data_IF_827526820755
#
_entry.id   IF_827526820755
#
_cell.length_a   1.000
_cell.length_b   1.000
_cell.length_c   1.000
_cell.angle_alpha   90.00
_cell.angle_beta   90.00
_cell.angle_gamma   90.00
#
_symmetry.space_group_name_H-M   'P 1'
#
loop_
_entity.id
_entity.type
_entity.pdbx_description
1 polymer ?
#
# COMPACT_ATOMS: atom_id res chain seq x y z
N UNK A 1 16.88 -16.44 19.60
CA UNK A 1 17.41 -14.98 19.25
C UNK A 1 16.60 -14.18 19.86
N UNK A 2 16.63 -13.05 20.38
CA UNK A 2 15.64 -11.76 21.47
C UNK A 2 16.10 -10.58 19.54
N UNK A 3 14.86 -9.78 19.73
CA UNK A 3 14.87 -8.80 19.28
C UNK A 3 13.39 -7.46 20.37
N UNK A 4 14.33 -6.69 20.76
CA UNK A 4 13.18 -5.73 21.19
C UNK A 4 13.08 -6.58 22.53
N UNK A 5 13.58 -7.52 22.55
CA UNK A 5 13.15 -8.07 24.06
C UNK A 5 12.34 -9.21 23.81
N UNK A 6 11.39 -9.28 22.77
CA UNK A 6 10.66 -10.41 21.93
C UNK A 6 11.68 -11.50 21.62
N UNK A 7 10.94 -12.82 21.53
CA UNK A 7 11.46 -14.15 21.01
C UNK A 7 10.95 -13.62 19.11
N UNK A 8 12.23 -14.48 18.64
CA UNK A 8 12.10 -14.48 17.22
C UNK A 8 10.73 -14.19 16.45
N UNK A 9 10.25 -15.61 17.04
CA UNK A 9 8.79 -16.07 16.54
C UNK A 9 7.53 -15.51 16.98
N UNK A 10 7.73 -14.90 18.25
CA UNK A 10 6.89 -13.33 18.58
C UNK A 10 7.28 -12.28 17.61
N UNK A 11 7.90 -11.70 18.17
CA UNK A 11 8.18 -10.74 17.05
C UNK A 11 7.59 -10.62 15.12
N UNK A 12 7.96 -12.44 14.59
CA UNK A 12 7.87 -12.62 13.68
C UNK A 12 6.61 -12.39 13.31
N UNK A 13 5.51 -13.48 14.39
CA UNK A 13 3.95 -13.17 14.31
C UNK A 13 3.23 -11.51 14.47
N UNK A 14 3.87 -10.74 15.37
CA UNK A 14 3.41 -9.47 15.49
C UNK A 14 3.41 -8.81 14.36
N UNK A 15 5.05 -9.02 13.47
CA UNK A 15 5.01 -8.71 12.41
C UNK A 15 4.48 -9.13 11.12
N UNK A 16 3.68 -9.99 11.19
CA UNK A 16 2.82 -10.37 9.99
C UNK A 16 1.45 -9.85 10.65
N UNK A 17 1.10 -9.91 11.83
CA UNK A 17 -0.41 -9.30 12.33
C UNK A 17 -0.35 -7.80 11.67
N UNK A 18 0.43 -7.27 12.33
CA UNK A 18 0.67 -5.91 11.77
C UNK A 18 0.32 -5.27 10.28
N UNK A 19 1.63 -6.19 9.25
CA UNK A 19 1.45 -6.27 8.15
C UNK A 19 0.16 -6.64 7.21
N UNK A 20 -0.69 -7.95 7.89
CA UNK A 20 -1.80 -8.22 7.27
C UNK A 20 -2.93 -6.93 7.80
N UNK A 21 -3.06 -6.82 8.88
CA UNK A 21 -3.89 -5.09 9.07
C UNK A 21 -3.78 -3.71 7.80
N UNK A 22 -2.40 -4.19 8.01
CA UNK A 22 -2.16 -2.72 6.79
C UNK A 22 -2.53 -2.97 5.54
N UNK A 23 -2.58 -4.59 4.87
CA UNK A 23 -2.95 -4.84 3.49
C UNK A 23 -4.93 -4.56 3.89
N UNK A 24 -5.01 -5.27 5.03
CA UNK A 24 -6.77 -5.42 4.61
C UNK A 24 -7.07 -3.62 4.94
N UNK A 25 -6.58 -3.51 5.68
CA UNK A 25 -7.30 -1.51 5.89
C UNK A 25 -6.57 -0.82 4.55
N UNK A 26 -5.87 -0.89 4.31
CA UNK A 26 -5.23 -0.38 2.67
C UNK A 26 -6.07 -0.28 1.74
N UNK A 27 -6.12 -1.91 1.55
CA UNK A 27 -7.16 -1.96 0.55
C UNK A 27 -8.76 -1.61 0.53
N UNK A 28 -9.51 -1.48 1.82
CA UNK A 28 -10.47 -0.78 1.99
C UNK A 28 -10.36 0.37 1.89
N UNK A 29 -9.37 1.21 2.18
CA UNK A 29 -9.43 2.54 2.41
C UNK A 29 -9.31 2.93 0.62
N UNK A 30 -8.61 1.87 -0.05
CA UNK A 30 -8.37 2.90 -1.47
C UNK A 30 -9.64 2.15 -2.36
N UNK A 31 -10.28 1.50 -1.68
CA UNK A 31 -11.77 0.90 -2.64
C UNK A 31 -12.71 2.11 -2.37
N UNK A 32 -12.67 2.53 -1.23
CA UNK A 32 -13.56 3.43 -0.54
C UNK A 32 -13.19 5.13 -1.29
N UNK A 33 -12.01 5.44 -1.74
CA UNK A 33 -12.14 6.45 -2.30
C UNK A 33 -12.02 6.06 -4.12
N UNK A 34 -12.15 4.97 -3.95
CA UNK A 34 -13.04 4.71 -5.69
C UNK A 34 -14.52 5.21 -6.23
N UNK A 35 -14.74 5.00 -4.57
CA UNK A 35 -16.17 5.32 -4.74
C UNK A 35 -16.38 6.66 -4.01
N UNK A 36 -15.56 7.59 -3.65
CA UNK A 36 -15.89 8.67 -3.61
C UNK A 36 -16.17 8.99 -1.83
N UNK A 37 -16.00 7.74 -1.13
CA UNK A 37 -16.14 7.60 0.23
C UNK A 37 -14.81 7.42 1.07
N UNK A 38 -14.70 9.06 2.45
CA UNK A 38 -13.75 8.96 2.79
C UNK A 38 -13.95 8.14 4.25
N UNK A 39 -12.42 7.54 4.24
CA UNK A 39 -12.73 6.19 5.34
C UNK A 39 -11.91 6.96 6.35
N UNK A 40 -11.95 7.65 7.39
CA UNK A 40 -10.71 8.77 7.95
C UNK A 40 -9.87 7.25 8.86
N UNK A 41 -10.81 6.65 9.69
CA UNK A 41 -10.60 6.04 10.40
C UNK A 41 -9.39 4.71 10.25
N UNK A 42 -10.33 4.08 8.67
CA UNK A 42 -9.29 3.32 8.16
C UNK A 42 -8.34 3.53 7.14
N UNK A 43 -8.23 4.58 6.75
CA UNK A 43 -7.14 5.50 6.52
C UNK A 43 -5.65 5.22 7.30
N UNK A 44 -5.90 5.81 8.41
CA UNK A 44 -5.28 6.05 9.85
C UNK A 44 -4.58 4.91 10.03
N UNK A 45 -5.30 3.69 10.42
CA UNK A 45 -5.02 2.32 10.89
C UNK A 45 -4.42 1.95 9.61
N UNK A 46 -4.78 1.90 8.12
CA UNK A 46 -3.80 1.40 7.54
C UNK A 46 -2.29 2.09 6.76
N UNK A 47 -2.19 3.41 7.43
CA UNK A 47 -1.02 3.79 7.08
C UNK A 47 -0.48 3.79 8.89
N UNK A 48 -0.63 3.69 9.72
CA UNK A 48 0.40 3.90 10.67
C UNK A 48 1.08 2.01 10.90
N UNK A 49 0.00 0.93 10.59
CA UNK A 49 0.06 -0.39 10.29
C UNK A 49 1.44 -0.62 9.27
N UNK A 50 1.19 0.36 8.43
CA UNK A 50 2.20 -0.24 7.12
C UNK A 50 3.22 0.79 7.70
N UNK A 51 3.45 1.68 8.26
CA UNK A 51 4.36 2.08 8.68
C UNK A 51 5.06 1.40 9.91
N UNK A 52 4.65 0.84 10.30
CA UNK A 52 4.79 0.08 11.81
C UNK A 52 5.59 -1.30 11.37
N UNK A 53 4.90 -1.62 10.06
CA UNK A 53 5.23 -2.98 9.28
C UNK A 53 6.87 -2.84 8.83
N UNK A 54 6.70 -1.40 7.99
CA UNK A 54 7.79 -1.15 7.19
C UNK A 54 8.94 -1.24 8.03
N UNK A 55 9.00 -0.03 9.75
CA UNK A 55 9.94 -0.04 10.89
C UNK A 55 10.33 -1.21 11.31
N UNK A 56 9.32 -2.30 11.66
CA UNK A 56 9.67 -3.65 11.89
C UNK A 56 10.33 -4.58 11.38
N UNK A 57 10.09 -4.46 10.00
CA UNK A 57 10.64 -5.36 8.45
C UNK A 57 12.11 -5.06 8.65
N UNK A 58 12.56 -3.87 8.94
CA UNK A 58 13.89 -3.23 9.12
C UNK A 58 14.92 -3.25 9.88
N UNK A 59 14.28 -3.77 11.36
CA UNK A 59 14.86 -4.54 12.52
C UNK A 59 15.01 -5.78 12.23
N UNK A 60 14.76 -6.67 11.45
CA UNK A 60 15.23 -8.15 11.15
C UNK A 60 16.61 -8.11 11.27
N UNK A 61 17.33 -9.16 11.52
CA UNK A 61 18.93 -9.28 11.29
C UNK A 61 19.28 -9.48 10.04
N UNK A 62 19.77 -8.72 9.87
CA UNK A 62 20.53 -9.00 7.88
C UNK A 62 22.29 -9.37 7.76
N UNK A 63 23.13 -9.78 7.49
CA UNK A 63 24.14 -9.91 7.19
C UNK A 63 25.07 -8.73 6.11
N UNK A 64 24.44 -7.88 5.37
CA UNK A 64 24.38 -6.81 4.60
C UNK A 64 23.09 -6.53 4.12
N UNK A 65 23.62 -5.04 3.85
CA UNK A 65 22.23 -4.11 3.31
C UNK A 65 22.17 -4.52 2.20
N UNK A 66 20.63 -4.69 1.63
CA UNK A 66 19.83 -5.40 0.21
C UNK A 66 18.55 -5.07 -0.06
N UNK A 67 17.88 -5.70 -0.59
CA UNK A 67 17.10 -5.22 -0.89
C UNK A 67 15.97 -5.66 -0.32
N UNK A 68 15.67 -5.65 0.83
CA UNK A 68 14.91 -5.41 2.10
C UNK A 68 14.67 -4.34 2.60
N UNK A 69 16.24 -3.69 2.87
CA UNK A 69 15.96 -2.19 3.16
C UNK A 69 15.72 -1.00 2.30
N UNK A 70 16.06 -1.61 0.96
CA UNK A 70 15.83 0.20 -0.09
C UNK A 70 14.55 -0.29 0.07
N UNK A 71 13.26 -1.05 -0.06
CA UNK A 71 11.95 -1.26 -0.17
C UNK A 71 11.30 -0.93 1.33
N UNK A 72 12.14 -1.38 2.31
CA UNK A 72 11.57 -0.61 3.62
C UNK A 72 11.88 0.78 3.87
N UNK A 73 12.77 1.08 3.31
CA UNK A 73 13.24 3.06 3.39
C UNK A 73 12.43 3.21 2.34
N UNK A 74 11.81 3.02 0.96
CA UNK A 74 11.22 3.56 0.28
C UNK A 74 9.52 3.53 0.45
N UNK A 75 9.24 2.45 1.17
CA UNK A 75 7.90 2.44 1.49
C UNK A 75 7.51 3.54 2.57
N UNK A 76 8.76 3.65 3.77
CA UNK A 76 8.77 5.03 4.88
C UNK A 76 8.58 6.39 4.19
N UNK A 77 9.66 6.57 3.25
CA UNK A 77 9.16 7.91 2.72
C UNK A 77 7.76 7.99 1.51
N UNK A 78 7.39 7.13 1.03
CA UNK A 78 6.08 7.04 0.45
C UNK A 78 4.93 7.31 1.22
N UNK A 79 4.95 6.63 2.78
CA UNK A 79 4.15 6.65 3.89
C UNK A 79 4.69 8.33 4.58
N UNK A 80 5.27 8.60 4.36
CA UNK A 80 5.19 10.26 4.95
C UNK A 80 4.84 11.13 3.73
N UNK A 81 5.23 10.91 2.55
CA UNK A 81 4.54 11.60 1.40
C UNK A 81 3.19 11.48 1.59
N UNK A 82 2.29 10.09 1.98
CA UNK A 82 1.26 10.28 2.11
C UNK A 82 0.09 10.62 3.03
N UNK A 83 1.04 10.84 4.28
CA UNK A 83 0.74 11.65 5.75
C UNK A 83 0.55 13.08 5.20
N UNK A 84 1.27 13.42 4.60
CA UNK A 84 1.76 14.63 4.04
C UNK A 84 0.64 14.91 3.53
N UNK A 85 0.29 14.77 2.46
CA UNK A 85 -0.71 14.57 1.47
C UNK A 85 -2.50 14.61 2.23
N UNK A 86 -2.29 13.76 3.09
CA UNK A 86 -4.09 13.25 3.66
C UNK A 86 -3.98 14.69 5.19
N UNK A 87 -3.28 14.68 5.63
CA UNK A 87 -2.99 15.56 7.28
C UNK A 87 -2.87 17.08 6.93
N UNK A 88 -1.80 17.11 6.53
CA UNK A 88 -0.89 18.51 6.27
C UNK A 88 -2.18 19.55 4.79
N UNK A 89 -1.61 18.99 3.78
CA UNK A 89 -2.94 19.68 2.68
C UNK A 89 -3.86 18.80 2.64
N UNK A 90 -4.67 18.31 3.17
CA UNK A 90 -5.73 17.72 3.32
C UNK A 90 -6.69 17.23 2.01
N UNK A 91 -5.88 16.65 1.14
CA UNK A 91 -6.24 16.25 -0.07
C UNK A 91 -6.67 16.76 -1.12
N UNK A 92 -6.09 18.28 -1.02
CA UNK A 92 -6.89 19.67 -1.68
C UNK A 92 -5.62 19.42 -2.87
N UNK A 93 -6.41 19.86 -4.06
CA UNK A 93 -6.05 19.88 -5.03
C UNK A 93 -4.97 18.30 -5.57
N UNK A 94 -3.95 18.78 -6.31
CA UNK A 94 -2.62 17.99 -6.41
C UNK A 94 -2.44 16.92 -5.29
N UNK A 95 -2.41 17.23 -4.29
CA UNK A 95 -2.06 16.26 -3.28
C UNK A 95 -3.37 15.33 -2.95
N UNK A 96 -4.49 15.25 -3.29
CA UNK A 96 -5.33 14.20 -3.95
C UNK A 96 -4.11 13.01 -4.62
N UNK A 97 -4.21 13.12 -5.97
CA UNK A 97 -3.59 11.94 -6.57
C UNK A 97 -2.32 11.89 -5.90
N UNK A 98 -1.23 12.74 -5.06
CA UNK A 98 -0.42 12.45 -4.59
C UNK A 98 -0.09 11.53 -3.89
N UNK A 99 -1.66 11.87 -2.80
CA UNK A 99 -1.70 10.85 -1.92
C UNK A 99 -2.69 9.57 -2.13
N UNK A 100 -3.00 9.27 -3.22
CA UNK A 100 -3.37 8.08 -4.00
C UNK A 100 -1.82 7.25 -4.30
N UNK A 101 -1.03 7.93 -5.21
CA UNK A 101 0.21 7.30 -6.02
C UNK A 101 0.88 6.78 -4.49
N UNK A 102 1.08 7.57 -3.71
CA UNK A 102 1.81 7.24 -2.59
C UNK A 102 1.51 6.12 -1.47
N UNK A 103 0.39 6.15 -1.48
CA UNK A 103 -0.28 5.30 -0.44
C UNK A 103 -0.36 3.86 -1.12
N UNK A 104 -1.39 3.96 -2.65
CA UNK A 104 -1.23 3.06 -3.33
C UNK A 104 0.38 1.58 -3.41
N UNK A 105 1.31 2.90 -3.59
CA UNK A 105 2.67 1.91 -3.78
C UNK A 105 3.05 1.44 -2.03
N UNK A 106 2.99 2.00 -1.47
CA UNK A 106 3.65 1.37 0.28
C UNK A 106 2.84 0.22 0.44
N UNK A 107 1.10 0.70 -0.19
CA UNK A 107 0.58 -0.90 0.05
C UNK A 107 0.93 -1.95 -1.12
N UNK A 108 1.30 -1.19 -1.99
CA UNK A 108 2.22 -2.90 -2.95
C UNK A 108 2.83 -3.01 -2.41
N UNK A 109 4.13 -2.19 -1.69
CA UNK A 109 5.05 -2.83 -1.18
C UNK A 109 5.15 -3.62 -0.05
N UNK A 110 4.12 -3.36 0.88
CA UNK A 110 3.76 -4.45 2.04
C UNK A 110 3.18 -5.39 1.87
N UNK A 111 2.37 -5.58 0.91
CA UNK A 111 1.51 -6.93 -0.05
C UNK A 111 2.79 -7.47 -0.81
N UNK A 112 3.93 -7.32 -1.49
CA UNK A 112 4.90 -7.94 -2.19
C UNK A 112 5.59 -8.41 -0.76
N UNK A 113 6.22 -7.59 0.18
CA UNK A 113 6.81 -7.47 1.38
C UNK A 113 6.50 -9.24 2.36
N UNK A 114 4.72 -9.46 2.11
CA UNK A 114 3.67 -10.15 2.77
C UNK A 114 4.31 -11.89 1.90
N UNK A 115 4.09 -11.44 1.01
CA UNK A 115 4.14 -12.31 -0.23
C UNK A 115 5.55 -13.63 -0.23
N UNK A 116 6.51 -12.46 -0.32
CA UNK A 116 8.17 -12.80 0.05
C UNK A 116 8.24 -13.64 0.92
N UNK A 117 7.80 -13.05 2.31
CA UNK A 117 8.21 -13.86 3.58
C UNK A 117 7.30 -15.01 3.54
N UNK A 118 6.29 -15.06 3.30
CA UNK A 118 5.25 -16.09 3.17
C UNK A 118 5.72 -17.51 2.69
N UNK A 119 6.13 -16.93 1.87
CA UNK A 119 7.19 -18.15 0.59
C UNK A 119 8.77 -18.91 1.36
N UNK A 120 9.37 -17.98 2.01
CA UNK A 120 10.46 -18.22 2.48
C UNK A 120 10.04 -18.36 3.75
N UNK A 121 8.91 -18.16 4.91
CA UNK A 121 8.42 -18.98 6.41
C UNK A 121 7.85 -20.12 6.19
N UNK A 122 7.09 -20.75 5.27
CA UNK A 122 5.54 -21.18 4.95
C UNK A 122 6.60 -23.00 4.43
N UNK A 123 6.62 -23.94 4.58
CA UNK A 123 7.10 -24.73 3.77
C UNK A 123 6.46 -25.42 2.64
N UNK A 124 5.21 -25.12 3.07
CA UNK A 124 4.01 -25.85 2.49
C UNK A 124 4.33 -24.76 0.87
N UNK A 125 4.44 -23.21 1.15
CA UNK A 125 4.86 -22.62 0.05
C UNK A 125 6.24 -22.33 -0.34
N UNK A 126 6.98 -22.60 -0.20
CA UNK A 126 8.32 -23.03 -0.54
C UNK A 126 8.37 -23.95 -1.72
N UNK A 127 7.63 -25.64 -0.40
CA UNK A 127 8.00 -26.67 -1.58
C UNK A 127 7.21 -26.47 -3.02
N UNK A 128 5.68 -25.24 -2.66
CA UNK A 128 4.95 -25.06 -4.20
C UNK A 128 6.05 -24.30 -4.90
N UNK A 129 6.39 -23.46 -4.67
CA UNK A 129 7.30 -22.72 -5.53
C UNK A 129 8.41 -23.32 -6.53
N UNK A 130 9.06 -24.90 -5.39
CA UNK A 130 10.18 -25.60 -6.27
C UNK A 130 9.32 -26.89 -7.13
N UNK A 131 8.26 -26.91 -6.85
CA UNK A 131 7.20 -28.06 -7.37
C UNK A 131 7.11 -27.83 -8.99
N UNK A 132 7.47 -26.72 -9.78
CA UNK A 132 7.56 -26.98 -11.48
C UNK A 132 8.41 -25.73 -12.38
N UNK A 133 7.95 -25.93 -13.46
CA UNK A 133 9.07 -25.34 -13.84
C UNK A 133 9.12 -23.64 -14.87
N UNK A 134 7.57 -23.31 -14.00
CA UNK A 134 7.26 -21.71 -13.68
C UNK A 134 7.78 -20.92 -12.80
N UNK A 135 8.34 -20.06 -12.26
CA UNK A 135 8.75 -19.08 -10.84
C UNK A 135 7.70 -18.72 -10.50
N UNK A 136 6.75 -19.57 -9.56
CA UNK A 136 5.67 -19.47 -8.81
C UNK A 136 5.19 -18.41 -7.74
N UNK A 137 6.60 -18.15 -7.35
CA UNK A 137 6.59 -16.93 -6.95
C UNK A 137 6.73 -15.12 -7.94
N UNK A 138 7.04 -15.70 -8.56
CA UNK A 138 7.27 -14.62 -9.76
C UNK A 138 5.89 -14.26 -10.59
N UNK A 139 5.19 -15.60 -10.45
CA UNK A 139 3.56 -15.34 -10.95
C UNK A 139 2.81 -14.81 -10.04
N UNK A 140 2.91 -14.88 -8.55
CA UNK A 140 2.29 -13.97 -7.72
C UNK A 140 2.42 -12.53 -7.53
N UNK A 141 4.02 -12.46 -7.94
CA UNK A 141 4.15 -11.09 -7.54
C UNK A 141 3.83 -10.21 -8.53
N UNK A 142 3.60 -10.76 -10.01
CA UNK A 142 3.12 -10.50 -11.11
C UNK A 142 2.23 -10.05 -11.06
N UNK A 143 0.95 -10.97 -10.71
CA UNK A 143 -0.29 -11.11 -10.35
C UNK A 143 -0.93 -9.75 -9.46
N UNK A 144 -0.18 -9.20 -8.67
CA UNK A 144 -0.03 -8.01 -7.45
C UNK A 144 0.18 -7.18 -8.00
N UNK A 145 0.92 -6.97 -8.70
CA UNK A 145 1.76 -5.74 -9.73
C UNK A 145 0.21 -5.28 -10.35
N UNK A 146 0.31 -6.19 -11.54
CA UNK A 146 -1.31 -5.87 -12.18
C UNK A 146 -2.53 -5.58 -11.26
N UNK A 147 -2.51 -6.13 -10.56
CA UNK A 147 -3.81 -5.80 -9.61
C UNK A 147 -3.55 -4.15 -9.22
N UNK A 148 -2.27 -3.93 -8.30
CA UNK A 148 -2.18 -2.49 -7.95
C UNK A 148 -2.09 -1.52 -9.39
N UNK A 149 -1.48 -2.08 -10.45
CA UNK A 149 -1.35 -1.13 -11.77
C UNK A 149 -3.24 -0.97 -11.87
N UNK A 150 -4.23 -2.05 -12.31
CA UNK A 150 -5.30 -1.25 -12.34
C UNK A 150 -5.69 -0.66 -11.13
N UNK A 151 -5.97 -0.56 -9.98
CA UNK A 151 -6.34 -0.23 -9.01
C UNK A 151 -5.59 1.47 -9.14
N UNK A 152 -4.49 1.94 -9.08
CA UNK A 152 -4.08 3.18 -10.17
C UNK A 152 -4.72 3.96 -11.11
N UNK A 153 -4.73 2.89 -11.75
CA UNK A 153 -5.00 3.36 -13.04
C UNK A 153 -7.06 3.64 -12.97
N UNK A 154 -7.33 3.05 -12.35
CA UNK A 154 -8.71 3.36 -12.02
C UNK A 154 -8.97 4.73 -11.40
N UNK A 155 -8.02 4.74 -10.19
CA UNK A 155 -8.15 6.28 -9.48
C UNK A 155 -7.75 7.00 -9.89
N UNK A 156 -6.80 6.88 -11.19
CA UNK A 156 -6.39 8.36 -12.16
C UNK A 156 -7.69 8.66 -12.66
N UNK A 157 -8.18 7.72 -13.64
CA UNK A 157 -9.04 7.89 -14.20
C UNK A 157 -10.42 8.23 -13.73
N UNK A 158 -10.88 8.10 -12.58
CA UNK A 158 -11.82 8.63 -12.27
C UNK A 158 -11.75 9.82 -11.64
N UNK A 159 -10.56 10.68 -11.05
CA UNK A 159 -10.01 11.40 -10.86
C UNK A 159 -10.25 12.75 -11.99
N UNK A 160 -10.22 12.24 -13.22
CA UNK A 160 -10.36 13.07 -14.21
C UNK A 160 -11.92 13.24 -14.77
N UNK A 161 -12.69 12.06 -14.76
CA UNK A 161 -13.90 12.24 -14.64
C UNK A 161 -14.96 13.54 -13.47
N UNK A 162 -14.43 13.59 -12.43
CA UNK A 162 -14.76 14.63 -10.80
C UNK A 162 -14.19 16.22 -12.31
N UNK A 163 -12.91 16.13 -12.90
CA UNK A 163 -12.89 17.40 -13.10
C UNK A 163 -13.09 18.33 -14.39
N UNK A 164 -13.94 17.10 -14.88
CA UNK A 164 -14.86 17.09 -16.23
C UNK A 164 -16.21 17.07 -16.20
N UNK A 165 -16.56 17.59 -14.68
CA UNK A 165 -17.99 17.73 -14.58
C UNK A 165 -18.70 19.13 -15.32
N UNK A 166 -19.74 18.96 -15.91
CA UNK A 166 -20.64 19.77 -16.93
C UNK A 166 -20.34 21.13 -16.44
N UNK A 167 -19.60 21.52 -17.58
CA UNK A 167 -19.76 23.27 -17.50
C UNK A 167 -21.16 22.90 -17.93
N UNK A 168 -22.30 23.63 -16.83
CA UNK A 168 -23.18 24.32 -17.41
C UNK A 168 -23.14 25.80 -17.48
N UNK A 169 -22.71 25.44 -19.42
CA UNK A 169 -22.92 27.23 -20.06
C UNK A 169 -24.32 27.24 -19.86
N UNK A 170 -25.17 28.65 -20.00
CA UNK A 170 -27.00 28.74 -20.39
C UNK A 170 -27.01 28.79 -18.75
N UNK A 171 -27.41 30.28 -18.43
CA UNK A 171 -28.72 31.28 -19.00
C UNK A 171 -28.01 32.45 -18.98
N UNK A 172 -27.23 33.28 -19.46
CA UNK A 172 -27.21 34.94 -19.54
C UNK A 172 -28.21 34.96 -20.74
N UNK A 173 -29.06 35.65 -20.43
CA UNK A 173 -29.94 35.74 -21.94
C UNK A 173 -31.80 36.41 -20.94
N UNK A 174 -31.44 37.95 -21.29
CA UNK A 174 -33.04 38.27 -21.03
C UNK A 174 -33.18 39.89 -20.35
N UNK A 175 -32.44 40.46 -20.13
CA UNK A 175 -33.07 42.07 -20.09
C UNK A 175 -34.59 41.83 -20.95
N UNK A 176 -35.60 42.54 -20.28
CA UNK A 176 -36.80 42.98 -20.69
C UNK A 176 -37.60 43.94 -19.48
#
# INVERSE_FOLDING_TARGET
MMILGLSFTTFTALHVAISLIGVVSGLVAMSGMLVGKRMASVTLVFLASTALTSLTGLLYPSASFGTRHMVGIASIALLAIACLAAYAYRLAGVWRPVYVASALLALYFNTIAAIVQAFQKIPALAAWAASGSEPRLLTMQVAVFVLFAVMGGLAVWGGRREAVGPYHGERLGGQG
#
